data_IF_018966064731
#
_entry.id   IF_018966064731
#
_cell.length_a   1.000
_cell.length_b   1.000
_cell.length_c   1.000
_cell.angle_alpha   90.00
_cell.angle_beta   90.00
_cell.angle_gamma   90.00
#
_symmetry.space_group_name_H-M   'P 1'
#
loop_
_entity.id
_entity.type
_entity.pdbx_description
1 polymer ?
#
# COMPACT_ATOMS: atom_id res chain seq x y z
N UNK A 1 -3.25 -5.03 14.81
CA UNK A 1 -2.66 -5.28 13.13
C UNK A 1 -2.96 -3.58 13.23
N UNK A 2 -1.86 -3.15 12.48
CA UNK A 2 -1.78 -1.67 12.22
C UNK A 2 -2.37 -0.58 13.11
N UNK A 3 -2.06 -0.56 14.39
CA UNK A 3 -2.26 0.89 15.57
C UNK A 3 -1.26 0.92 16.35
N UNK A 4 -0.26 0.91 15.69
CA UNK A 4 1.64 1.29 16.25
C UNK A 4 1.76 2.79 15.17
N UNK A 5 2.85 3.15 15.90
CA UNK A 5 3.73 4.28 14.88
C UNK A 5 3.93 3.66 13.48
N UNK A 6 3.44 4.64 12.33
CA UNK A 6 3.68 4.38 10.87
C UNK A 6 5.27 5.00 10.23
N UNK A 7 5.93 3.62 10.17
CA UNK A 7 7.02 4.31 9.32
C UNK A 7 7.63 3.66 8.15
N UNK A 8 8.42 4.58 7.36
CA UNK A 8 9.36 3.97 6.03
C UNK A 8 10.05 3.53 6.04
N UNK A 9 10.89 2.79 5.19
CA UNK A 9 12.10 2.66 4.94
C UNK A 9 12.75 3.72 4.61
N UNK A 10 14.03 3.54 3.75
CA UNK A 10 14.71 4.87 3.63
C UNK A 10 14.53 4.59 1.74
N UNK A 11 14.26 3.36 1.17
CA UNK A 11 13.61 3.49 -0.19
C UNK A 11 12.30 3.92 -0.35
N UNK A 12 11.37 3.40 0.35
CA UNK A 12 9.89 3.91 0.59
C UNK A 12 10.19 5.66 0.53
N UNK A 13 10.82 5.94 1.67
CA UNK A 13 11.05 7.65 1.79
C UNK A 13 11.35 8.02 0.68
N UNK A 14 12.30 7.99 0.10
CA UNK A 14 13.38 8.52 -1.81
C UNK A 14 12.13 7.97 -2.58
N UNK A 15 11.61 7.06 -2.56
CA UNK A 15 11.19 6.82 -3.97
C UNK A 15 9.31 7.18 -4.30
N UNK A 16 8.53 6.46 -3.21
CA UNK A 16 7.40 7.09 -3.01
C UNK A 16 7.11 8.05 -2.41
N UNK A 17 6.05 9.04 -3.55
CA UNK A 17 5.45 10.33 -3.00
C UNK A 17 4.73 9.92 -1.77
N UNK A 18 4.70 10.63 -0.71
CA UNK A 18 3.47 11.00 0.36
C UNK A 18 2.01 10.70 0.29
N UNK A 19 1.94 11.10 -0.76
CA UNK A 19 0.45 11.42 -1.46
C UNK A 19 -0.05 9.38 -1.32
N UNK A 20 1.09 8.41 -1.57
CA UNK A 20 1.02 7.28 -2.48
C UNK A 20 1.04 6.27 -0.85
N UNK A 21 1.78 6.86 -0.28
CA UNK A 21 2.21 6.41 1.37
C UNK A 21 1.05 6.36 1.67
N UNK A 22 0.27 7.81 2.13
CA UNK A 22 -0.66 7.97 2.92
C UNK A 22 -2.08 6.93 2.53
N UNK A 23 -2.11 6.96 1.18
CA UNK A 23 -2.90 6.10 0.19
C UNK A 23 -3.12 5.08 0.82
N UNK A 24 -1.85 4.04 0.60
CA UNK A 24 -1.86 3.04 1.08
C UNK A 24 -2.25 1.96 3.02
N UNK A 25 -2.05 3.46 3.59
CA UNK A 25 -2.22 3.29 5.00
C UNK A 25 -3.72 3.66 4.91
N UNK A 26 -4.64 4.51 4.21
CA UNK A 26 -5.82 4.68 4.45
C UNK A 26 -6.69 3.19 3.91
N UNK A 27 -5.91 2.63 2.82
CA UNK A 27 -6.24 1.12 2.19
C UNK A 27 -6.78 0.03 3.24
N UNK A 28 -5.45 0.23 4.39
CA UNK A 28 -4.98 -0.79 5.49
C UNK A 28 -6.15 -0.36 6.49
N UNK A 29 -6.47 0.86 6.95
CA UNK A 29 -7.63 1.56 7.36
C UNK A 29 -8.94 1.34 7.08
N UNK A 30 -9.38 1.09 5.99
CA UNK A 30 -10.75 1.03 5.49
C UNK A 30 -11.08 -0.43 5.34
N UNK A 31 -9.67 -1.28 4.99
CA UNK A 31 -10.40 -3.03 5.40
C UNK A 31 -10.44 -2.77 6.61
N UNK A 32 -10.07 -2.42 7.65
CA UNK A 32 -10.41 -2.91 9.22
C UNK A 32 -11.76 -2.10 9.54
N UNK A 33 -12.29 -0.63 8.90
CA UNK A 33 -13.60 -0.14 9.16
C UNK A 33 -14.87 -1.02 8.18
N UNK A 34 -14.50 -1.92 7.09
CA UNK A 34 -15.50 -2.73 6.77
C UNK A 34 -15.74 -4.17 6.58
N UNK A 35 -15.00 -4.13 8.49
CA UNK A 35 -14.84 -5.69 9.05
C UNK A 35 -14.13 -7.08 8.62
N UNK A 36 -12.90 -6.54 7.32
CA UNK A 36 -12.04 -7.12 6.49
C UNK A 36 -10.98 -7.39 7.79
N UNK A 37 -10.55 -8.69 8.36
CA UNK A 37 -10.05 -8.90 9.09
C UNK A 37 -8.12 -8.79 8.15
N UNK A 38 -7.68 -8.14 9.20
CA UNK A 38 -6.17 -7.77 8.62
C UNK A 38 -4.89 -8.35 9.14
N UNK A 39 -4.21 -9.33 8.16
CA UNK A 39 -3.32 -9.55 8.94
C UNK A 39 -1.61 -8.95 9.16
N UNK A 40 -0.65 -9.19 9.42
CA UNK A 40 0.65 -8.61 9.85
C UNK A 40 1.24 -8.15 8.65
N UNK A 41 1.05 -8.74 7.40
CA UNK A 41 1.68 -8.42 6.11
C UNK A 41 0.49 -7.96 4.98
N UNK A 42 0.99 -6.45 4.40
CA UNK A 42 -0.29 -5.99 3.44
C UNK A 42 0.69 -5.81 2.07
N UNK A 43 0.43 -6.32 1.05
CA UNK A 43 1.25 -6.55 -0.31
C UNK A 43 0.88 -5.37 -0.90
N UNK A 44 1.26 -4.58 -1.48
CA UNK A 44 0.82 -3.55 -2.73
C UNK A 44 1.66 -3.55 -3.67
N UNK A 45 0.51 -3.78 -4.68
CA UNK A 45 1.43 -3.81 -6.36
C UNK A 45 0.90 -2.71 -6.89
N UNK A 46 1.81 -1.88 -7.05
CA UNK A 46 1.19 -0.58 -7.63
C UNK A 46 1.82 -0.79 -9.61
N UNK A 47 0.87 -0.21 -10.49
CA UNK A 47 1.27 -0.16 -11.94
C UNK A 47 1.00 1.03 -12.33
N UNK A 48 1.42 1.58 -13.29
CA UNK A 48 0.76 2.45 -14.34
C UNK A 48 -0.37 2.28 -15.29
N UNK A 49 -1.36 2.24 -15.17
CA UNK A 49 -2.58 2.60 -16.50
C UNK A 49 -2.58 3.42 -17.14
N UNK A 50 -3.00 3.35 -18.12
CA UNK A 50 -3.68 4.80 -19.22
C UNK A 50 -5.34 4.06 -19.32
N UNK A 51 -5.98 5.40 -19.08
CA UNK A 51 -7.30 5.48 -19.21
C UNK A 51 -7.99 6.61 -20.06
N UNK A 52 -8.37 6.80 -21.20
CA UNK A 52 -8.60 8.13 -22.16
C UNK A 52 -7.40 8.71 -22.49
N UNK A 53 -6.47 8.35 -22.29
CA UNK A 53 -4.99 8.61 -22.61
C UNK A 53 -4.86 9.84 -21.10
N UNK A 54 -4.87 9.19 -19.94
CA UNK A 54 -4.59 9.82 -18.58
C UNK A 54 -4.02 8.65 -18.15
N UNK A 55 -2.73 8.85 -17.20
CA UNK A 55 -2.36 8.10 -16.66
C UNK A 55 -2.85 7.95 -15.10
N UNK A 56 -2.88 6.71 -14.67
CA UNK A 56 -3.68 6.70 -13.39
C UNK A 56 -3.11 5.26 -12.90
N UNK A 57 -3.13 5.53 -11.08
CA UNK A 57 -2.41 4.49 -10.62
C UNK A 57 -3.25 3.52 -10.39
N UNK A 58 -3.02 2.60 -10.47
CA UNK A 58 -3.69 0.90 -10.41
C UNK A 58 -2.81 0.50 -9.06
N UNK A 59 -3.74 -0.20 -8.02
CA UNK A 59 -3.34 -0.77 -6.92
C UNK A 59 -3.53 -2.11 -6.92
N UNK A 60 -3.29 -3.29 -6.79
CA UNK A 60 -3.62 -4.45 -6.13
C UNK A 60 -3.35 -4.76 -5.06
N UNK A 61 -4.02 -4.91 -3.95
CA UNK A 61 -3.79 -4.93 -2.80
C UNK A 61 -4.52 -6.36 -1.98
N UNK A 62 -3.32 -7.42 -1.53
CA UNK A 62 -3.49 -8.60 -1.18
C UNK A 62 -3.05 -8.39 0.74
N UNK A 63 -3.36 -9.85 0.78
CA UNK A 63 -3.23 -10.44 2.65
C UNK A 63 -2.96 -11.94 2.24
N UNK A 64 -2.40 -12.72 3.49
CA UNK A 64 -2.68 -13.93 3.17
C UNK A 64 -3.18 -14.53 3.80
N UNK A 65 -3.90 -14.19 5.00
CA UNK A 65 -4.93 -14.97 6.17
C UNK A 65 -5.93 -13.66 6.84
N UNK A 66 -7.22 -13.86 6.71
CA UNK A 66 -8.06 -14.63 5.66
C UNK A 66 -7.43 -14.05 4.24
N UNK A 67 -6.95 -14.67 3.02
CA UNK A 67 -6.60 -14.52 1.88
C UNK A 67 -7.51 -13.86 1.13
N UNK A 68 -7.32 -12.23 1.37
CA UNK A 68 -8.27 -10.61 0.67
C UNK A 68 -7.74 -10.25 -0.56
N UNK A 69 -8.32 -10.25 -1.58
CA UNK A 69 -7.58 -9.41 -2.83
C UNK A 69 -8.59 -8.05 -3.26
N UNK A 70 -8.07 -7.03 -3.51
CA UNK A 70 -8.52 -5.95 -3.99
C UNK A 70 -8.27 -5.04 -5.03
N UNK A 71 -8.61 -4.89 -6.48
CA UNK A 71 -8.05 -3.89 -6.89
C UNK A 71 -8.51 -2.17 -6.63
N UNK A 72 -7.66 -1.06 -6.96
CA UNK A 72 -8.14 -0.12 -7.18
C UNK A 72 -7.12 0.48 -8.36
N UNK A 73 -8.06 2.01 -8.39
CA UNK A 73 -7.64 3.00 -9.66
C UNK A 73 -7.64 4.11 -9.35
N UNK A 74 -6.43 4.95 -8.93
CA UNK A 74 -6.13 6.07 -8.26
C UNK A 74 -6.25 7.25 -9.70
N UNK A 75 -7.12 7.88 -9.52
CA UNK A 75 -6.97 9.26 -11.17
C UNK A 75 -6.26 10.15 -10.56
N UNK A 76 -6.10 10.38 -9.17
CA UNK A 76 -5.43 11.78 -8.41
C UNK A 76 -3.81 11.43 -8.37
N UNK A 77 -3.12 10.82 -8.43
CA UNK A 77 -2.35 10.52 -8.08
C UNK A 77 -1.10 11.30 -8.88
N UNK A 78 -0.65 12.19 -8.45
CA UNK A 78 0.42 12.95 -9.90
C UNK A 78 1.21 12.63 -10.20
N UNK A 79 2.45 11.50 -9.70
CA UNK A 79 2.92 10.87 -10.14
C UNK A 79 3.08 9.50 -9.97
N UNK A 80 2.17 8.82 -11.03
CA UNK A 80 2.19 7.10 -10.58
C UNK A 80 3.30 6.00 -10.90
N UNK A 81 3.68 5.40 -10.01
CA UNK A 81 4.36 4.64 -10.47
C UNK A 81 4.24 3.33 -10.11
N UNK A 82 5.94 2.60 -10.66
CA UNK A 82 5.28 1.17 -10.78
C UNK A 82 6.02 -0.03 -9.59
N UNK A 83 6.47 -0.54 -8.80
CA UNK A 83 6.81 -1.32 -7.78
C UNK A 83 5.79 -2.19 -7.09
N UNK A 84 6.71 -3.09 -6.20
CA UNK A 84 5.62 -3.73 -5.20
C UNK A 84 5.68 -2.98 -3.75
N UNK A 85 4.76 -2.98 -3.21
CA UNK A 85 5.33 -2.14 -1.28
C UNK A 85 4.64 -3.09 -0.49
N UNK A 86 5.48 -3.74 0.44
CA UNK A 86 4.90 -4.07 1.42
C UNK A 86 4.58 -3.52 2.62
N UNK A 87 3.24 -3.58 3.65
CA UNK A 87 3.37 -2.79 4.51
C UNK A 87 3.37 -4.34 6.12
N UNK A 88 4.21 -3.48 7.16
CA UNK A 88 4.03 -4.97 7.83
C UNK A 88 4.05 -4.53 9.45
N UNK A 89 2.85 -5.24 10.20
CA UNK A 89 2.79 -4.88 11.32
C UNK A 89 3.93 -5.84 12.34
N UNK A 90 4.64 -5.32 13.14
CA UNK A 90 5.47 -5.67 14.02
C UNK A 90 5.12 -5.95 15.37
N UNK A 91 3.98 -5.58 15.41
CA UNK A 91 3.31 -4.93 17.19
C UNK A 91 3.79 -3.70 17.73
N UNK A 92 4.84 -3.50 17.89
CA UNK A 92 5.70 -2.46 18.35
C UNK A 92 5.51 -0.86 17.21
N UNK A 93 5.88 -1.66 15.58
CA UNK A 93 5.74 -0.54 15.03
C UNK A 93 4.90 -0.69 13.84
N UNK A 94 4.45 -0.59 12.87
CA UNK A 94 4.16 -0.46 11.49
C UNK A 94 5.51 0.31 10.20
N UNK A 95 5.96 -0.83 9.47
CA UNK A 95 6.93 -0.28 8.31
C UNK A 95 6.17 -0.39 7.14
N UNK A 96 6.30 0.34 5.96
CA UNK A 96 6.26 0.34 4.66
C UNK A 96 7.52 0.01 4.46
N UNK A 97 8.21 -0.80 3.44
CA UNK A 97 9.36 -1.43 2.78
C UNK A 97 9.24 -1.46 1.70
N UNK A 98 10.16 -2.16 0.71
CA UNK A 98 10.64 -2.66 -0.79
C UNK A 98 10.43 -3.93 -0.41
N UNK A 99 10.12 -4.80 -1.34
CA UNK A 99 10.15 -6.35 -0.92
C UNK A 99 11.85 -6.69 -0.76
N UNK A 100 12.63 -5.85 -1.81
CA UNK A 100 13.87 -6.16 -1.51
C UNK A 100 14.93 -5.69 0.01
N UNK A 101 14.33 -4.71 1.06
CA UNK A 101 14.34 -4.62 1.55
C UNK A 101 14.40 -5.62 2.71
N UNK A 102 13.68 -6.30 2.65
CA UNK A 102 13.51 -7.58 4.10
C UNK A 102 14.36 -8.86 3.41
#
# INVERSE_FOLDING_TARGET
MFTSKWYATRGIATEVGLDIQLTLWSMIDKRKKIGIEVDYLQVFELSINSKDGISVQKVIHRQECPPAIATYFLPIIETPIEMTIWAMDSEEYCMMLLPEEY
#
